data_IF_217734670684
#
_entry.id   IF_217734670684
#
_cell.length_a   1.000
_cell.length_b   1.000
_cell.length_c   1.000
_cell.angle_alpha   90.00
_cell.angle_beta   90.00
_cell.angle_gamma   90.00
#
_symmetry.space_group_name_H-M   'P 1'
#
loop_
_entity.id
_entity.type
_entity.pdbx_description
1 polymer ?
#
# COMPACT_ATOMS: atom_id res chain seq x y z
N UNK A 1 -62.90 29.90 27.22
CA UNK A 1 -62.30 28.62 26.06
C UNK A 1 -61.35 27.56 26.75
N UNK A 2 -61.89 26.69 27.53
CA UNK A 2 -61.29 25.57 27.55
C UNK A 2 -60.57 24.82 26.71
N UNK A 3 -59.60 23.81 27.48
CA UNK A 3 -59.07 22.57 26.89
C UNK A 3 -57.32 22.57 26.04
N UNK A 4 -56.58 22.11 26.48
CA UNK A 4 -55.97 21.26 27.04
C UNK A 4 -54.88 20.53 27.52
N UNK A 5 -54.35 19.96 28.85
CA UNK A 5 -52.64 19.42 28.67
C UNK A 5 -52.85 17.84 27.88
N UNK A 6 -51.65 17.87 27.35
CA UNK A 6 -50.69 17.36 27.52
C UNK A 6 -49.46 17.03 28.11
N UNK A 7 -49.62 15.77 28.77
CA UNK A 7 -48.48 15.22 29.82
C UNK A 7 -47.64 14.45 28.69
N UNK A 8 -46.82 14.10 28.64
CA UNK A 8 -45.94 13.10 28.03
C UNK A 8 -44.42 12.49 28.99
N UNK A 9 -44.86 10.98 29.29
CA UNK A 9 -43.81 10.47 30.13
C UNK A 9 -42.07 10.52 29.87
N UNK A 10 -41.29 10.79 30.67
CA UNK A 10 -39.82 10.26 30.96
C UNK A 10 -39.80 8.67 30.89
N UNK A 11 -38.71 7.57 30.80
CA UNK A 11 -38.29 6.71 31.28
C UNK A 11 -36.77 7.14 31.39
N UNK A 12 -36.46 6.99 32.56
CA UNK A 12 -36.62 5.57 33.07
C UNK A 12 -34.40 4.64 33.02
N UNK A 13 -33.44 5.26 34.56
CA UNK A 13 -32.60 4.48 34.36
C UNK A 13 -32.45 3.22 34.59
N UNK A 14 -32.21 2.59 34.31
CA UNK A 14 -31.72 1.19 34.26
C UNK A 14 -29.95 0.69 33.92
N UNK A 15 -28.99 0.96 34.41
CA UNK A 15 -28.23 -0.05 35.78
C UNK A 15 -27.32 -1.35 34.88
N UNK A 16 -25.93 -0.69 35.36
CA UNK A 16 -25.05 -1.79 35.37
C UNK A 16 -25.26 -2.93 35.71
N UNK A 17 -24.82 -3.91 34.56
CA UNK A 17 -24.37 -5.16 35.15
C UNK A 17 -23.32 -5.47 34.05
N UNK A 18 -21.78 -5.87 34.99
CA UNK A 18 -21.18 -6.79 33.93
C UNK A 18 -20.79 -8.06 34.17
N UNK A 19 -20.33 -8.23 33.38
CA UNK A 19 -20.39 -9.87 33.38
C UNK A 19 -19.12 -10.40 33.41
N UNK A 20 -18.48 -10.63 35.11
CA UNK A 20 -17.65 -12.20 35.52
C UNK A 20 -16.56 -12.99 34.04
N UNK A 21 -15.37 -12.85 34.76
CA UNK A 21 -14.28 -13.73 34.94
C UNK A 21 -14.89 -14.90 33.98
N UNK A 22 -13.71 -14.93 32.76
CA UNK A 22 -13.61 -16.88 32.55
C UNK A 22 -12.42 -16.96 32.56
N UNK A 23 -11.76 -17.40 33.91
CA UNK A 23 -11.03 -17.98 33.73
C UNK A 23 -10.44 -19.33 32.57
N UNK A 24 -9.29 -19.16 31.27
CA UNK A 24 -9.04 -20.44 31.49
C UNK A 24 -7.85 -20.92 31.41
N UNK A 25 -7.63 -21.53 33.06
CA UNK A 25 -7.08 -22.62 33.44
C UNK A 25 -6.76 -23.73 32.33
N UNK A 26 -5.70 -23.72 31.82
CA UNK A 26 -4.76 -24.78 31.00
C UNK A 26 -4.56 -26.23 31.83
N UNK A 27 -5.02 -27.00 32.37
CA UNK A 27 -4.81 -28.91 32.49
C UNK A 27 -3.79 -29.00 31.77
N UNK A 28 -2.91 -28.96 32.57
CA UNK A 28 -1.18 -29.87 32.87
C UNK A 28 -1.77 -31.12 32.89
N UNK A 29 -1.57 -32.22 31.73
CA UNK A 29 -1.54 -33.65 31.51
C UNK A 29 -0.19 -34.06 31.26
N UNK A 30 0.94 -34.21 32.34
CA UNK A 30 1.38 -35.28 32.48
C UNK A 30 0.62 -36.79 31.95
N UNK A 31 1.27 -37.28 30.81
CA UNK A 31 1.47 -38.76 30.41
C UNK A 31 2.37 -38.78 29.79
N UNK A 32 3.30 -39.78 30.93
CA UNK A 32 4.58 -40.63 30.75
C UNK A 32 4.50 -41.68 29.80
N UNK A 33 4.58 -41.49 28.41
CA UNK A 33 4.80 -42.11 27.41
C UNK A 33 6.26 -42.45 27.07
N UNK A 34 6.54 -43.13 27.35
CA UNK A 34 8.01 -44.04 26.90
C UNK A 34 7.79 -44.42 25.85
N UNK A 35 8.15 -44.42 24.87
CA UNK A 35 8.12 -45.12 23.45
C UNK A 35 9.29 -44.83 22.46
N UNK A 36 10.10 -45.55 22.83
CA UNK A 36 11.35 -45.83 22.19
C UNK A 36 11.75 -46.26 21.13
N UNK A 37 11.22 -45.17 20.24
CA UNK A 37 11.75 -45.08 19.05
C UNK A 37 13.04 -45.01 18.30
N UNK A 38 13.88 -45.65 18.01
CA UNK A 38 15.06 -45.67 17.81
C UNK A 38 15.19 -44.65 16.56
N UNK A 39 15.11 -43.92 16.21
CA UNK A 39 14.99 -43.31 15.31
C UNK A 39 16.46 -43.08 14.76
N UNK A 40 17.10 -43.65 14.09
CA UNK A 40 18.40 -43.64 13.50
C UNK A 40 18.49 -42.25 12.71
N UNK A 41 18.98 -41.26 13.77
CA UNK A 41 19.23 -39.76 12.93
C UNK A 41 20.75 -40.51 11.84
N UNK A 42 20.26 -40.05 10.39
CA UNK A 42 21.54 -40.00 9.44
C UNK A 42 21.71 -38.68 9.79
N UNK A 43 22.85 -38.58 10.64
CA UNK A 43 23.84 -37.03 10.42
C UNK A 43 24.31 -36.97 8.98
N UNK A 44 23.28 -37.19 7.82
CA UNK A 44 23.28 -35.84 6.60
C UNK A 44 24.38 -34.99 7.05
N UNK A 45 25.33 -33.87 6.51
CA UNK A 45 25.55 -33.21 6.50
C UNK A 45 24.98 -32.29 5.68
N UNK A 46 23.58 -32.05 5.94
CA UNK A 46 22.88 -31.10 5.42
C UNK A 46 23.85 -29.87 4.93
N UNK A 47 24.78 -30.09 4.05
CA UNK A 47 24.94 -28.56 3.42
C UNK A 47 23.93 -28.43 2.94
N UNK A 48 23.63 -26.85 4.24
CA UNK A 48 22.28 -25.97 3.64
C UNK A 48 23.19 -24.66 2.69
N UNK A 49 22.86 -25.67 1.70
CA UNK A 49 23.10 -24.73 0.18
C UNK A 49 22.05 -23.79 0.33
N UNK A 50 22.47 -22.48 1.24
CA UNK A 50 21.58 -21.26 1.71
C UNK A 50 21.90 -20.36 0.39
N UNK A 51 20.81 -20.63 -1.00
CA UNK A 51 21.11 -19.83 -2.10
C UNK A 51 20.30 -18.60 -2.14
N UNK A 52 21.08 -17.75 -2.37
CA UNK A 52 20.37 -16.79 -2.31
C UNK A 52 19.67 -16.51 -2.89
N UNK A 53 18.21 -15.91 -3.11
CA UNK A 53 17.75 -15.30 -4.78
C UNK A 53 18.49 -14.21 -5.46
N UNK A 54 19.97 -13.73 -5.25
CA UNK A 54 20.25 -12.87 -5.18
C UNK A 54 21.97 -13.52 -6.23
N UNK A 55 21.80 -15.24 -5.82
CA UNK A 55 22.55 -15.82 -6.37
C UNK A 55 22.50 -16.78 -8.00
N UNK A 56 21.00 -15.74 -8.20
CA UNK A 56 19.93 -16.36 -9.68
C UNK A 56 21.00 -15.26 -10.40
N UNK A 57 21.07 -16.24 -12.00
CA UNK A 57 21.40 -15.08 -13.17
C UNK A 57 20.44 -14.09 -13.71
N UNK A 58 20.74 -13.08 -13.61
CA UNK A 58 19.93 -11.46 -14.36
C UNK A 58 18.62 -12.11 -15.07
N UNK A 59 18.97 -13.32 -16.38
CA UNK A 59 17.65 -13.38 -17.43
C UNK A 59 16.96 -14.22 -17.31
N UNK A 60 17.62 -15.08 -16.24
CA UNK A 60 16.30 -16.03 -15.12
C UNK A 60 15.28 -15.49 -14.48
N UNK A 61 15.82 -14.31 -13.60
CA UNK A 61 15.15 -12.80 -13.08
C UNK A 61 13.98 -12.01 -14.09
N UNK A 62 14.75 -11.88 -14.93
CA UNK A 62 13.78 -11.23 -15.96
C UNK A 62 12.96 -12.09 -16.48
N UNK A 63 13.48 -13.89 -17.06
CA UNK A 63 12.23 -14.42 -17.68
C UNK A 63 11.22 -14.60 -17.07
N UNK A 64 11.24 -14.58 -15.11
CA UNK A 64 9.74 -15.07 -14.62
C UNK A 64 9.36 -13.63 -14.35
N UNK A 65 10.13 -12.25 -14.41
CA UNK A 65 9.04 -10.92 -14.52
C UNK A 65 7.81 -11.23 -15.83
N UNK A 66 8.58 -11.32 -16.71
CA UNK A 66 7.98 -11.67 -17.87
C UNK A 66 6.57 -12.12 -17.63
N UNK A 67 6.31 -13.11 -16.92
CA UNK A 67 4.91 -13.80 -16.74
C UNK A 67 3.75 -13.12 -15.65
N UNK A 68 4.46 -12.14 -14.88
CA UNK A 68 3.93 -11.46 -14.19
C UNK A 68 3.55 -10.03 -14.56
N UNK A 69 1.85 -9.54 -13.78
CA UNK A 69 1.40 -8.62 -14.11
C UNK A 69 2.68 -6.89 -14.20
N UNK A 70 1.87 -6.28 -14.60
CA UNK A 70 2.94 -5.09 -14.41
C UNK A 70 3.47 -4.79 -13.17
N UNK A 71 2.59 -3.97 -12.47
CA UNK A 71 2.65 -3.72 -11.10
C UNK A 71 2.98 -4.70 -10.55
N UNK A 72 2.97 -5.75 -10.70
CA UNK A 72 3.65 -6.81 -9.69
C UNK A 72 5.20 -7.40 -10.02
N UNK A 73 5.52 -7.25 -11.22
CA UNK A 73 6.97 -6.66 -11.78
C UNK A 73 7.75 -5.86 -10.45
N UNK A 74 6.93 -4.83 -10.48
CA UNK A 74 8.20 -3.66 -9.54
C UNK A 74 7.90 -4.09 -8.33
N UNK A 75 6.99 -4.75 -7.90
CA UNK A 75 6.71 -5.25 -6.46
C UNK A 75 7.42 -6.33 -6.03
N UNK A 76 7.93 -7.12 -7.17
CA UNK A 76 8.86 -8.01 -7.23
C UNK A 76 10.62 -7.44 -7.16
N UNK A 77 10.56 -6.59 -8.33
CA UNK A 77 11.87 -5.88 -8.09
C UNK A 77 12.27 -5.20 -6.46
N UNK A 78 11.14 -4.88 -5.84
CA UNK A 78 11.91 -4.47 -4.42
C UNK A 78 11.58 -5.05 -3.53
N UNK A 79 10.94 -6.17 -3.66
CA UNK A 79 11.31 -7.74 -2.91
C UNK A 79 12.49 -8.40 -2.93
N UNK A 80 13.18 -8.01 -4.21
CA UNK A 80 14.30 -8.43 -4.23
C UNK A 80 15.46 -7.03 -3.89
N UNK A 81 15.41 -5.85 -3.95
CA UNK A 81 15.93 -4.91 -3.64
C UNK A 81 16.25 -5.02 -2.21
N UNK A 82 15.12 -5.32 -1.32
CA UNK A 82 15.00 -5.17 0.36
C UNK A 82 15.69 -6.54 0.50
N UNK A 83 15.91 -7.75 0.06
CA UNK A 83 16.31 -8.68 0.04
C UNK A 83 17.80 -8.54 0.33
N UNK A 84 18.47 -7.74 -0.75
CA UNK A 84 20.19 -7.48 -0.58
C UNK A 84 20.53 -6.93 0.25
N UNK A 85 19.75 -5.85 1.38
CA UNK A 85 19.88 -4.54 1.50
C UNK A 85 21.16 -3.86 1.25
N UNK A 86 21.14 -3.73 -0.35
CA UNK A 86 21.87 -2.98 -1.06
C UNK A 86 20.67 -2.00 -1.10
N UNK A 87 20.43 -0.64 -0.44
CA UNK A 87 20.17 0.61 -1.42
C UNK A 87 20.55 1.27 -2.48
N UNK A 88 21.06 -0.06 -2.94
CA UNK A 88 21.46 0.81 -4.83
C UNK A 88 20.77 -0.23 -5.97
N UNK A 89 20.20 0.19 -6.83
CA UNK A 89 19.83 -0.49 -8.12
C UNK A 89 20.75 -1.19 -8.15
N UNK A 90 20.57 -2.45 -8.44
CA UNK A 90 21.59 -3.95 -8.95
C UNK A 90 21.22 -3.80 -10.25
N UNK A 91 22.10 -4.56 -11.08
CA UNK A 91 21.90 -5.06 -12.18
C UNK A 91 20.57 -5.79 -12.81
N UNK A 92 20.30 -6.38 -11.71
CA UNK A 92 19.55 -7.50 -11.42
C UNK A 92 17.91 -6.93 -11.60
N UNK A 93 18.00 -5.50 -11.09
CA UNK A 93 16.70 -4.81 -10.47
C UNK A 93 16.59 -4.12 -11.73
N UNK A 94 17.10 -3.04 -12.80
CA UNK A 94 17.36 -3.18 -13.76
C UNK A 94 17.07 -4.16 -14.84
N UNK A 95 17.18 -5.19 -14.61
CA UNK A 95 17.01 -6.57 -15.83
C UNK A 95 15.79 -7.12 -15.59
N UNK A 96 15.19 -6.83 -14.58
CA UNK A 96 13.50 -7.06 -13.87
C UNK A 96 12.49 -6.00 -14.76
N UNK A 97 12.95 -4.77 -13.95
CA UNK A 97 12.39 -3.25 -14.90
C UNK A 97 12.35 -3.44 -16.37
N UNK A 98 13.19 -3.99 -16.78
CA UNK A 98 13.60 -3.48 -18.18
C UNK A 98 13.01 -4.97 -19.24
N UNK A 99 13.02 -6.00 -17.97
CA UNK A 99 12.25 -7.04 -19.33
C UNK A 99 10.60 -6.75 -19.45
N UNK A 100 9.96 -5.17 -19.15
CA UNK A 100 8.79 -5.25 -19.05
C UNK A 100 8.70 -3.75 -20.77
N UNK A 101 10.00 -3.27 -20.77
CA UNK A 101 10.24 -2.39 -22.08
C UNK A 101 10.53 -3.31 -23.43
N UNK A 102 8.85 -3.82 -23.83
CA UNK A 102 9.04 -4.78 -24.97
C UNK A 102 9.46 -3.32 -25.88
N UNK A 103 10.08 -3.12 -27.24
CA UNK A 103 10.65 -2.22 -27.67
C UNK A 103 9.94 -1.01 -28.76
N UNK A 104 8.59 -0.47 -27.83
CA UNK A 104 7.77 0.58 -28.00
C UNK A 104 8.87 2.11 -27.24
N UNK A 105 8.80 2.70 -28.12
CA UNK A 105 9.47 4.44 -27.80
C UNK A 105 8.74 4.77 -26.55
N UNK A 106 7.67 3.94 -25.59
CA UNK A 106 7.15 5.04 -24.46
C UNK A 106 7.32 3.78 -23.56
N UNK A 107 7.99 4.59 -22.09
CA UNK A 107 8.34 3.64 -20.87
C UNK A 107 7.47 2.66 -20.50
N UNK A 108 7.41 1.73 -20.08
CA UNK A 108 6.35 0.90 -20.35
C UNK A 108 5.74 1.10 -18.84
N UNK A 109 5.85 1.73 -18.03
CA UNK A 109 6.14 2.69 -16.27
C UNK A 109 5.69 3.99 -16.81
N UNK A 110 4.98 4.21 -17.69
CA UNK A 110 3.79 5.30 -18.02
C UNK A 110 2.44 4.96 -17.25
N UNK A 111 2.36 4.43 -16.44
CA UNK A 111 0.54 4.21 -15.97
C UNK A 111 0.69 3.21 -15.07
N UNK A 112 0.83 3.47 -13.69
CA UNK A 112 1.14 2.52 -12.35
C UNK A 112 -0.19 2.78 -11.78
N UNK A 113 -1.13 1.51 -11.69
CA UNK A 113 -2.15 1.01 -11.27
C UNK A 113 -2.48 -0.30 -10.20
N UNK A 114 -2.47 0.17 -8.89
CA UNK A 114 -2.60 -1.41 -7.88
C UNK A 114 -3.80 -1.74 -8.59
N UNK A 115 -4.70 -1.74 -9.72
CA UNK A 115 -5.84 -2.76 -9.74
C UNK A 115 -5.46 -3.99 -9.77
N UNK A 116 -4.56 -4.08 -10.58
CA UNK A 116 -4.14 -5.51 -11.29
C UNK A 116 -3.51 -6.29 -10.26
N UNK A 117 -3.53 -5.78 -8.83
CA UNK A 117 -2.59 -7.19 -7.89
C UNK A 117 -4.12 -7.30 -7.08
N UNK A 118 -3.85 -8.47 -6.51
CA UNK A 118 -4.68 -9.18 -5.51
C UNK A 118 -5.38 -8.47 -4.26
N UNK A 119 -6.63 -8.16 -4.17
CA UNK A 119 -7.02 -6.99 -2.90
C UNK A 119 -6.77 -7.40 -1.28
N UNK A 120 -6.16 -8.53 -1.13
CA UNK A 120 -5.07 -9.13 -0.28
C UNK A 120 -4.30 -7.88 0.68
N UNK A 121 -3.32 -7.80 -0.86
CA UNK A 121 -2.00 -7.78 -1.45
C UNK A 121 -1.98 -6.15 -1.23
N UNK A 122 -3.09 -5.76 -1.90
CA UNK A 122 -3.43 -3.82 -2.15
C UNK A 122 -3.39 -3.34 -0.41
N UNK A 123 -4.34 -3.86 0.19
CA UNK A 123 -4.60 -3.70 1.62
C UNK A 123 -3.18 -3.79 2.79
N UNK A 124 -2.21 -4.68 1.87
CA UNK A 124 -0.92 -4.60 3.02
C UNK A 124 0.30 -3.70 2.50
N UNK A 125 -0.17 -3.29 1.23
CA UNK A 125 1.36 -1.85 0.62
C UNK A 125 1.05 -0.80 1.84
N UNK A 126 2.35 -0.79 2.19
CA UNK A 126 2.88 0.00 3.06
C UNK A 126 3.88 0.85 2.41
N UNK A 127 3.58 2.50 2.61
CA UNK A 127 4.19 3.84 2.25
C UNK A 127 5.60 3.47 1.90
N UNK A 128 6.62 2.32 2.33
CA UNK A 128 7.91 2.07 2.12
C UNK A 128 8.20 0.80 0.94
N UNK A 129 6.94 -0.15 0.57
CA UNK A 129 6.61 -0.59 -0.52
C UNK A 129 6.43 0.25 -1.80
N UNK A 130 5.34 1.21 -1.59
CA UNK A 130 5.13 2.65 -2.68
C UNK A 130 6.60 3.52 -2.86
N UNK A 131 7.20 3.82 -2.08
CA UNK A 131 8.60 4.55 -2.22
C UNK A 131 9.38 3.71 -2.59
N UNK A 132 9.91 2.18 -2.05
CA UNK A 132 11.02 1.25 -3.14
C UNK A 132 10.35 1.04 -4.87
N UNK A 133 8.92 1.21 -5.12
CA UNK A 133 8.33 0.93 -6.61
C UNK A 133 8.58 2.08 -6.84
N UNK A 134 8.56 3.40 -6.61
CA UNK A 134 8.33 4.51 -7.47
C UNK A 134 10.04 4.74 -7.52
N UNK A 135 10.92 4.43 -6.75
CA UNK A 135 12.47 3.95 -6.97
C UNK A 135 12.66 3.70 -8.32
N UNK A 136 12.39 2.26 -7.91
CA UNK A 136 13.26 1.51 -8.49
C UNK A 136 12.21 1.35 -10.47
N UNK A 137 11.02 2.27 -10.25
CA UNK A 137 10.68 2.68 -12.06
C UNK A 137 11.37 3.78 -12.04
N UNK A 138 11.88 4.69 -11.42
CA UNK A 138 12.48 6.00 -11.82
C UNK A 138 11.41 7.16 -12.16
N UNK A 139 10.43 7.21 -11.10
CA UNK A 139 8.61 7.93 -11.42
C UNK A 139 8.94 8.93 -11.65
N UNK A 140 10.31 10.02 -11.28
CA UNK A 140 9.74 11.56 -11.35
C UNK A 140 10.25 11.51 -12.81
N UNK A 141 10.58 10.92 -13.37
CA UNK A 141 10.56 10.69 -15.23
C UNK A 141 10.08 10.35 -15.95
N UNK A 142 9.67 9.04 -15.69
CA UNK A 142 8.59 7.99 -15.97
C UNK A 142 7.51 7.83 -16.15
N UNK A 143 6.48 8.45 -15.01
CA UNK A 143 5.52 8.08 -14.49
C UNK A 143 4.90 9.29 -15.08
N UNK A 144 3.41 9.05 -15.53
CA UNK A 144 2.40 9.76 -16.05
C UNK A 144 1.04 10.06 -15.54
N UNK A 145 0.62 8.35 -14.94
CA UNK A 145 -0.33 8.48 -14.23
C UNK A 145 0.12 7.03 -13.47
N UNK A 146 -0.97 7.66 -12.06
CA UNK A 146 0.03 6.58 -10.55
C UNK A 146 -1.84 6.79 -9.90
N UNK A 147 -2.72 5.70 -9.64
CA UNK A 147 -3.62 5.41 -8.98
C UNK A 147 -3.05 4.56 -7.82
N UNK A 148 -3.46 4.99 -6.61
CA UNK A 148 -3.46 4.23 -5.18
C UNK A 148 -4.75 3.38 -4.86
N UNK A 149 -5.61 2.47 -6.07
CA UNK A 149 -6.55 1.91 -5.51
C UNK A 149 -6.63 0.88 -4.53
N UNK A 150 -7.66 1.43 -3.82
CA UNK A 150 -7.40 0.07 -2.43
C UNK A 150 -6.27 0.01 -1.81
N UNK A 151 -5.05 1.21 -1.89
CA UNK A 151 -3.87 0.95 -1.07
C UNK A 151 -4.14 1.68 0.37
N UNK A 152 -5.17 0.93 1.45
CA UNK A 152 -5.49 1.54 2.63
C UNK A 152 -4.58 1.71 3.27
N UNK A 153 -3.11 1.51 3.65
CA UNK A 153 -1.89 1.69 4.25
C UNK A 153 -1.10 2.70 3.92
N UNK A 154 -1.65 3.44 2.98
CA UNK A 154 -0.43 3.81 2.45
C UNK A 154 -0.90 5.77 2.83
N UNK A 155 0.00 6.36 3.43
CA UNK A 155 -0.27 7.61 4.31
C UNK A 155 0.27 9.08 3.27
N UNK A 156 0.98 8.60 2.29
CA UNK A 156 1.56 9.62 1.22
C UNK A 156 3.28 9.92 1.71
N UNK A 157 3.89 9.32 2.78
CA UNK A 157 5.09 9.24 2.92
C UNK A 157 6.01 8.80 1.70
N UNK A 158 5.04 7.61 1.02
CA UNK A 158 5.31 6.66 -0.43
C UNK A 158 5.43 7.41 -1.88
N UNK A 159 4.57 8.55 -1.53
CA UNK A 159 5.24 9.47 -2.71
C UNK A 159 6.11 10.31 -2.66
N UNK A 160 7.09 9.91 -1.80
CA UNK A 160 8.48 11.11 -1.52
C UNK A 160 9.02 11.40 -2.97
N UNK A 161 9.18 10.22 -3.77
CA UNK A 161 9.86 10.02 -5.10
C UNK A 161 9.30 10.34 -6.20
N UNK A 162 8.34 11.19 -6.30
CA UNK A 162 6.97 11.69 -7.45
C UNK A 162 7.62 12.94 -7.27
N UNK A 163 8.02 13.38 -5.70
CA UNK A 163 8.43 15.20 -5.90
C UNK A 163 8.87 15.46 -6.97
N UNK A 164 8.91 16.81 -7.53
CA UNK A 164 9.26 17.58 -8.35
C UNK A 164 9.45 16.71 -9.92
N UNK A 165 8.03 15.58 -9.83
CA UNK A 165 8.30 15.18 -11.34
C UNK A 165 7.23 16.11 -12.44
N UNK A 166 8.34 16.47 -13.22
CA UNK A 166 7.50 17.60 -14.18
C UNK A 166 6.45 16.98 -15.19
N UNK A 167 6.58 15.52 -15.32
CA UNK A 167 5.82 14.52 -16.66
C UNK A 167 4.61 13.80 -15.87
N UNK A 168 4.29 14.10 -14.55
CA UNK A 168 2.95 13.57 -13.69
C UNK A 168 1.80 13.96 -14.35
N UNK A 169 0.95 13.08 -14.56
CA UNK A 169 -0.27 14.12 -15.53
C UNK A 169 -1.29 13.97 -14.66
N UNK A 170 -1.62 12.70 -14.04
CA UNK A 170 -2.05 12.17 -13.15
C UNK A 170 -2.03 11.92 -11.58
N UNK A 171 -2.63 12.06 -10.64
CA UNK A 171 -2.55 11.51 -9.26
C UNK A 171 -3.71 10.99 -9.04
N UNK A 172 -3.94 9.68 -8.59
CA UNK A 172 -5.56 9.21 -8.23
C UNK A 172 -5.15 8.44 -6.51
N UNK A 173 -5.41 9.27 -5.53
CA UNK A 173 -5.03 9.36 -3.99
C UNK A 173 -6.79 8.29 -3.69
N UNK A 174 -7.68 8.09 -4.26
CA UNK A 174 -9.19 7.16 -3.86
C UNK A 174 -8.31 5.88 -3.75
N UNK A 175 -8.48 5.72 -1.92
CA UNK A 175 -8.02 4.33 -1.98
C UNK A 175 -9.43 3.47 -1.63
N UNK A 176 -10.58 3.69 -2.72
CA UNK A 176 -11.84 3.39 -2.20
C UNK A 176 -12.14 2.44 -4.01
N UNK A 177 -12.44 1.36 -4.67
CA UNK A 177 -12.50 0.42 -5.61
C UNK A 177 -13.32 1.77 -6.10
N UNK A 178 -13.79 1.57 -7.50
CA UNK A 178 -15.29 2.20 -8.58
C UNK A 178 -16.28 1.01 -8.19
N UNK A 179 -17.34 1.90 -7.61
CA UNK A 179 -18.81 1.59 -7.27
C UNK A 179 -18.57 0.66 -5.93
N UNK A 180 -17.60 0.57 -4.77
CA UNK A 180 -17.31 0.47 -3.46
C UNK A 180 -17.70 1.52 -2.66
N UNK A 181 -18.22 1.13 -1.91
CA UNK A 181 -18.87 1.76 -0.75
C UNK A 181 -17.43 1.76 0.56
N UNK A 182 -17.12 2.64 0.91
CA UNK A 182 -16.00 2.69 2.04
C UNK A 182 -16.41 1.93 3.18
N UNK A 183 -15.95 1.17 2.93
CA UNK A 183 -16.26 0.36 4.87
C UNK A 183 -15.05 0.53 5.68
N UNK A 184 -15.80 1.80 6.37
CA UNK A 184 -15.11 2.68 7.27
C UNK A 184 -15.50 1.76 8.54
N UNK A 185 -14.63 0.42 9.09
CA UNK A 185 -13.96 0.02 9.61
C UNK A 185 -13.20 0.95 10.66
N UNK A 186 -13.21 1.42 11.90
CA UNK A 186 -12.52 2.42 12.31
C UNK A 186 -11.18 2.79 12.48
N UNK A 187 -9.92 2.11 11.88
CA UNK A 187 -8.37 2.14 11.78
C UNK A 187 -8.20 2.29 10.43
N UNK A 188 -8.76 2.61 9.57
CA UNK A 188 -8.18 3.18 8.31
C UNK A 188 -7.19 4.14 8.62
N UNK A 189 -6.43 4.12 7.96
CA UNK A 189 -5.01 4.91 7.76
C UNK A 189 -5.52 6.00 6.44
N UNK A 190 -5.38 7.27 6.90
CA UNK A 190 -5.87 7.94 5.58
C UNK A 190 -4.45 8.69 5.02
N UNK A 191 -4.23 9.16 3.80
CA UNK A 191 -3.53 10.00 3.37
C UNK A 191 -3.53 11.11 4.13
N UNK A 192 -2.58 11.52 4.31
CA UNK A 192 -1.93 12.67 5.08
C UNK A 192 -1.65 13.51 4.46
N UNK A 193 -2.42 14.50 4.80
CA UNK A 193 -2.95 15.57 3.79
C UNK A 193 -1.12 16.67 4.45
N UNK A 194 -0.67 16.69 5.38
CA UNK A 194 0.63 17.47 6.13
C UNK A 194 1.71 16.99 5.25
N UNK A 195 1.72 15.31 4.47
CA UNK A 195 2.85 14.79 3.81
C UNK A 195 2.91 14.87 2.84
N UNK A 196 1.39 14.94 1.95
CA UNK A 196 1.43 14.72 0.35
C UNK A 196 1.34 16.28 0.00
N UNK A 197 0.98 17.43 0.56
CA UNK A 197 0.63 19.05 -0.07
C UNK A 197 1.95 19.34 -0.14
N UNK A 198 3.34 19.23 0.75
CA UNK A 198 4.63 19.41 0.06
C UNK A 198 5.14 19.00 -1.14
N UNK A 199 4.66 17.86 -1.92
CA UNK A 199 5.17 17.15 -2.57
C UNK A 199 4.43 17.29 -3.93
N UNK A 200 3.09 18.02 -3.60
CA UNK A 200 2.15 18.46 -5.19
C UNK A 200 2.40 20.17 -5.11
N UNK A 201 2.56 20.43 -4.24
CA UNK A 201 3.11 22.06 -4.38
C UNK A 201 4.75 22.08 -4.94
N UNK A 202 5.25 21.10 -4.74
CA UNK A 202 6.73 20.82 -5.56
C UNK A 202 6.71 20.47 -7.01
N UNK A 203 5.73 19.32 -7.16
CA UNK A 203 5.17 19.53 -8.66
C UNK A 203 4.87 20.37 -9.49
N UNK A 204 4.13 21.35 -8.41
CA UNK A 204 3.59 22.31 -9.03
C UNK A 204 4.71 23.54 -9.91
N UNK A 205 5.53 23.92 -8.44
CA UNK A 205 6.36 24.61 -8.75
C UNK A 205 7.41 24.24 -9.69
N UNK A 206 7.27 22.78 -10.23
CA UNK A 206 8.68 22.42 -11.01
C UNK A 206 7.56 22.14 -12.47
N UNK A 207 7.01 23.41 -12.72
CA UNK A 207 5.97 23.17 -13.89
C UNK A 207 5.12 22.05 -14.45
N UNK A 208 4.88 20.93 -13.51
CA UNK A 208 3.93 19.70 -13.62
C UNK A 208 3.13 19.67 -14.64
N UNK A 209 2.96 18.47 -15.05
CA UNK A 209 2.31 18.44 -16.11
C UNK A 209 0.93 17.37 -15.34
N UNK A 210 0.12 18.10 -14.12
CA UNK A 210 -0.08 17.85 -12.91
C UNK A 210 -1.56 18.12 -13.76
N UNK A 211 -2.57 17.05 -14.40
CA UNK A 211 -4.04 17.54 -14.66
C UNK A 211 -5.37 17.33 -13.76
N UNK A 212 -5.16 16.38 -13.34
CA UNK A 212 -5.92 15.39 -12.79
C UNK A 212 -5.80 14.72 -11.21
N UNK A 213 -6.14 15.40 -10.31
CA UNK A 213 -6.01 15.14 -8.93
C UNK A 213 -7.25 14.50 -8.13
N UNK A 214 -7.56 13.32 -7.44
CA UNK A 214 -8.24 12.70 -7.17
C UNK A 214 -8.18 12.69 -5.64
N UNK A 215 -8.90 12.68 -4.76
CA UNK A 215 -8.45 13.05 -3.23
C UNK A 215 -9.68 11.43 -2.80
N UNK A 216 -8.94 11.41 -1.98
CA UNK A 216 -9.94 10.13 -0.97
C UNK A 216 -11.02 11.25 -0.06
N UNK A 217 -12.39 10.62 -1.01
CA UNK A 217 -13.84 11.45 -0.27
C UNK A 217 -13.76 11.58 0.89
N UNK A 218 -12.94 11.40 2.63
CA UNK A 218 -12.88 11.40 3.45
C UNK A 218 -12.39 12.94 3.89
N UNK A 219 -11.68 13.58 2.97
CA UNK A 219 -10.96 14.23 2.90
C UNK A 219 -11.81 15.75 2.55
N UNK A 220 -13.24 15.52 2.72
CA UNK A 220 -13.71 16.96 1.96
C UNK A 220 -14.88 16.96 2.74
N UNK A 221 -15.24 16.07 3.90
CA UNK A 221 -16.09 15.76 4.47
C UNK A 221 -16.21 16.20 6.03
N UNK A 222 -14.66 16.57 6.56
CA UNK A 222 -14.52 16.37 8.10
C UNK A 222 -13.19 17.27 7.81
N UNK A 223 -13.12 18.74 8.67
CA UNK A 223 -12.29 19.31 9.43
C UNK A 223 -11.01 19.68 9.13
N UNK A 224 -10.65 19.61 8.04
CA UNK A 224 -9.37 20.37 7.42
C UNK A 224 -9.36 20.76 5.70
N UNK A 225 -10.63 21.40 5.88
CA UNK A 225 -10.73 21.41 4.06
C UNK A 225 -10.40 22.94 3.44
N UNK A 226 -9.54 23.45 3.89
CA UNK A 226 -8.76 24.94 3.20
C UNK A 226 -8.03 24.53 2.12
N UNK A 227 -6.93 23.75 2.17
CA UNK A 227 -5.97 23.47 1.45
C UNK A 227 -6.65 22.70 -0.05
N UNK A 228 -7.32 21.75 0.61
CA UNK A 228 -8.37 21.09 -0.70
C UNK A 228 -8.92 22.02 -1.87
N UNK A 229 -9.99 23.01 -0.98
CA UNK A 229 -10.38 23.94 -2.03
C UNK A 229 -8.90 24.88 -2.82
N UNK A 230 -8.25 24.98 -1.87
CA UNK A 230 -6.85 25.84 -2.63
C UNK A 230 -6.40 25.13 -3.98
N UNK A 231 -6.74 23.55 -3.71
CA UNK A 231 -6.04 22.79 -4.96
C UNK A 231 -6.90 22.02 -5.86
N UNK A 232 -8.09 22.66 -5.45
CA UNK A 232 -9.35 22.52 -6.79
C UNK A 232 -8.62 23.90 -7.07
N UNK A 233 -8.67 24.88 -6.87
CA UNK A 233 -8.83 26.40 -7.70
C UNK A 233 -7.94 26.35 -8.03
N UNK A 234 -6.54 26.00 -7.58
CA UNK A 234 -5.17 26.16 -8.74
C UNK A 234 -4.95 25.48 -9.81
N UNK A 235 -5.81 24.26 -9.88
CA UNK A 235 -5.72 23.39 -10.76
C UNK A 235 -6.88 23.75 -11.98
N UNK A 236 -8.00 24.53 -11.62
CA UNK A 236 -8.61 25.26 -12.81
C UNK A 236 -8.20 26.56 -12.82
N UNK A 237 -7.01 27.71 -12.79
CA UNK A 237 -6.82 28.60 -13.45
C UNK A 237 -5.56 28.17 -14.66
#
# INVERSE_FOLDING_TARGET
MTLTMLTFATPASTSTTTPTDQDYTYLTSDVTGNCSNKRMRMGHPFIEFDLRLSDLPNDLMAAVADFLPKTSVALFAVAISNANNVGRPSTMIDAIIASRAGGSSKSPWEIIDFFDIEKSLQVRLTDDDLYGILTCVDAVSTLKKLKLTHCIQVTGLGLEPIRRSVILEQLDLSQVGEHELPYFTGNMQLICEETVLPILDSILDSNGALKHLEFPKRCIAGASCESTLYWRNSMLS
#
